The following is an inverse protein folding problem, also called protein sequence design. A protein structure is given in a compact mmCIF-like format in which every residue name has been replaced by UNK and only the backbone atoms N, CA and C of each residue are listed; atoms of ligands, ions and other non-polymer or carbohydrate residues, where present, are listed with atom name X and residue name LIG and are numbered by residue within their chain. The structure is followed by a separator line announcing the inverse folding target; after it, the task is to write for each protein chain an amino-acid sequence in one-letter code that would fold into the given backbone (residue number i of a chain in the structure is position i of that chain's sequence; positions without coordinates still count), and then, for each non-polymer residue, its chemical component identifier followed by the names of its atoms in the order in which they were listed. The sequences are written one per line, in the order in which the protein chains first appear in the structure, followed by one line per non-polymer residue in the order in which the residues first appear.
data_IF_184622842197
#
_entry.id   IF_184622842197
#
_cell.length_a   1.000
_cell.length_b   1.000
_cell.length_c   1.000
_cell.angle_alpha   90.00
_cell.angle_beta   90.00
_cell.angle_gamma   90.00
#
_symmetry.space_group_name_H-M   'P 1'
#
loop_
_entity.id
_entity.type
_entity.pdbx_description
1 polymer ?
#
# COMPACT_ATOMS: atom_id res chain seq x y z
N UNK A 1 8.65 -13.08 -15.84
CA UNK A 1 7.57 -12.46 -16.77
C UNK A 1 7.94 -10.83 -16.29
N UNK A 2 8.05 -10.17 -17.41
CA UNK A 2 7.80 -8.84 -17.51
C UNK A 2 6.96 -8.24 -18.57
N UNK A 3 5.89 -7.52 -18.13
CA UNK A 3 5.23 -6.64 -19.34
C UNK A 3 5.83 -5.82 -19.04
N UNK A 4 6.46 -5.25 -20.47
CA UNK A 4 6.33 -3.75 -20.24
C UNK A 4 5.74 -2.99 -21.66
N UNK A 5 4.73 -2.56 -21.65
CA UNK A 5 4.01 -1.66 -22.63
C UNK A 5 3.25 -2.75 -23.43
N UNK A 6 2.61 -3.78 -22.58
CA UNK A 6 1.75 -4.63 -23.58
C UNK A 6 2.59 -5.56 -24.26
N UNK A 7 4.39 -5.50 -24.21
CA UNK A 7 5.18 -7.06 -25.08
C UNK A 7 5.74 -7.62 -23.57
N UNK A 8 5.96 -9.03 -23.89
CA UNK A 8 6.40 -9.73 -22.88
C UNK A 8 7.50 -9.86 -22.72
N UNK A 9 8.26 -9.85 -21.70
CA UNK A 9 10.07 -10.35 -21.70
C UNK A 9 10.17 -10.87 -20.40
N UNK A 10 11.16 -12.15 -20.67
CA UNK A 10 11.97 -12.66 -19.83
C UNK A 10 12.81 -11.62 -18.42
N UNK A 11 12.71 -11.87 -17.32
CA UNK A 11 13.24 -11.17 -16.60
C UNK A 11 14.66 -10.29 -16.78
N UNK A 12 15.36 -11.36 -17.70
CA UNK A 12 17.46 -11.02 -17.50
C UNK A 12 17.03 -10.16 -18.82
N UNK A 13 15.71 -9.99 -19.99
CA UNK A 13 15.71 -9.01 -21.04
C UNK A 13 15.47 -8.17 -20.73
N UNK A 14 14.12 -7.78 -19.79
CA UNK A 14 13.54 -6.22 -19.85
C UNK A 14 14.51 -5.83 -19.43
N UNK A 15 14.39 -4.30 -20.33
CA UNK A 15 15.32 -3.33 -20.20
C UNK A 15 14.09 -1.75 -19.88
N UNK A 16 15.28 -1.18 -18.63
CA UNK A 16 14.39 0.30 -18.85
C UNK A 16 15.80 1.03 -19.57
N UNK A 17 15.16 2.39 -20.07
CA UNK A 17 16.00 3.57 -20.41
C UNK A 17 16.73 4.12 -19.11
N UNK A 18 18.33 4.59 -18.84
CA UNK A 18 18.42 5.51 -17.65
C UNK A 18 18.11 6.25 -17.70
N UNK A 19 17.16 6.88 -19.13
CA UNK A 19 16.71 8.36 -19.38
C UNK A 19 15.04 8.02 -18.30
N UNK A 20 14.79 6.98 -18.07
CA UNK A 20 13.18 7.21 -17.23
C UNK A 20 12.95 8.01 -16.35
N UNK A 21 11.95 8.81 -16.34
CA UNK A 21 11.57 9.41 -15.23
C UNK A 21 11.71 9.34 -13.85
N UNK A 22 10.81 7.97 -13.53
CA UNK A 22 10.58 7.34 -12.39
C UNK A 22 12.17 7.10 -11.95
N UNK A 23 13.16 6.57 -12.72
CA UNK A 23 14.35 5.91 -11.97
C UNK A 23 15.17 7.92 -11.78
N UNK A 24 14.66 8.73 -12.46
CA UNK A 24 15.50 10.10 -12.16
C UNK A 24 15.17 10.95 -11.72
N UNK A 25 13.63 11.21 -11.39
CA UNK A 25 12.95 12.19 -10.60
C UNK A 25 11.74 11.59 -9.49
N UNK A 26 11.60 10.47 -9.75
CA UNK A 26 10.87 9.59 -9.17
C UNK A 26 9.01 10.09 -9.54
N UNK A 27 9.21 10.54 -10.51
CA UNK A 27 7.99 10.46 -11.81
C UNK A 27 7.02 9.63 -11.73
N UNK A 28 6.66 8.78 -11.10
CA UNK A 28 6.14 7.29 -11.51
C UNK A 28 5.21 7.16 -9.84
N UNK A 29 4.13 6.56 -10.47
CA UNK A 29 3.27 5.61 -9.25
C UNK A 29 2.97 4.25 -9.77
N UNK A 30 2.33 3.46 -8.71
CA UNK A 30 1.80 2.03 -9.13
C UNK A 30 1.02 1.47 -7.96
N UNK A 31 0.50 0.38 -8.36
CA UNK A 31 -0.04 -0.42 -7.32
C UNK A 31 0.38 -1.86 -6.86
N UNK A 32 0.15 -2.17 -6.28
CA UNK A 32 0.54 -3.81 -5.28
C UNK A 32 -0.93 -4.57 -5.03
N UNK A 33 -0.67 -5.15 -6.21
CA UNK A 33 -2.16 -5.82 -5.99
C UNK A 33 -2.33 -7.78 -5.50
N UNK A 34 -2.92 -7.77 -4.61
CA UNK A 34 -2.79 -9.45 -4.68
C UNK A 34 -3.81 -10.07 -5.41
N UNK A 35 -3.09 -11.27 -6.24
CA UNK A 35 -4.25 -11.87 -6.84
C UNK A 35 -4.11 -13.49 -6.13
N UNK A 36 -5.24 -13.81 -6.46
CA UNK A 36 -5.20 -15.34 -6.13
C UNK A 36 -6.31 -15.90 -7.00
N UNK A 37 -5.89 -17.75 -7.54
CA UNK A 37 -6.10 -18.03 -8.37
C UNK A 37 -6.33 -17.15 -9.78
N UNK A 38 -6.12 -16.13 -10.25
CA UNK A 38 -6.33 -15.55 -11.27
C UNK A 38 -7.34 -14.02 -10.91
N UNK A 39 -7.67 -14.17 -9.84
CA UNK A 39 -9.07 -12.93 -9.39
C UNK A 39 -8.11 -12.38 -8.65
N UNK A 40 -7.97 -10.39 -9.24
CA UNK A 40 -7.63 -9.29 -8.80
C UNK A 40 -8.31 -9.02 -7.39
N UNK A 41 -7.69 -8.94 -6.25
CA UNK A 41 -8.51 -8.27 -4.83
C UNK A 41 -8.28 -6.63 -5.01
N UNK A 42 -9.98 -6.14 -5.03
CA UNK A 42 -10.13 -5.26 -4.94
C UNK A 42 -9.40 -4.10 -5.92
N UNK A 43 -10.06 -4.83 -7.16
CA UNK A 43 -9.27 -4.16 -8.53
C UNK A 43 -9.65 -2.96 -8.70
N UNK A 44 -11.09 -2.77 -8.75
CA UNK A 44 -11.65 -1.44 -8.89
C UNK A 44 -11.23 -0.11 -7.93
N UNK A 45 -11.04 -0.19 -7.14
CA UNK A 45 -10.32 0.51 -6.05
C UNK A 45 -9.06 0.46 -6.53
N UNK A 46 -7.82 -0.13 -6.93
CA UNK A 46 -6.58 -0.09 -7.31
C UNK A 46 -6.40 0.72 -8.56
N UNK A 47 -7.72 0.85 -9.42
CA UNK A 47 -7.35 1.42 -10.45
C UNK A 47 -8.34 2.76 -10.53
N UNK A 48 -9.18 2.62 -9.60
CA UNK A 48 -9.35 3.87 -9.58
C UNK A 48 -8.34 4.92 -8.94
N UNK A 49 -7.52 4.66 -8.07
CA UNK A 49 -6.28 4.98 -7.30
C UNK A 49 -5.35 5.46 -8.02
N UNK A 50 -5.20 4.60 -8.95
CA UNK A 50 -4.07 4.79 -10.22
C UNK A 50 -4.13 5.83 -10.82
N UNK A 51 -5.79 6.01 -11.58
CA UNK A 51 -6.20 6.77 -12.56
C UNK A 51 -6.14 8.58 -11.63
N UNK A 52 -6.77 8.57 -10.31
CA UNK A 52 -6.50 9.76 -9.41
C UNK A 52 -4.99 10.18 -9.43
N UNK A 53 -4.48 9.43 -8.87
CA UNK A 53 -2.71 9.31 -9.02
C UNK A 53 -2.22 10.16 -10.14
N UNK A 54 -2.71 9.39 -11.58
CA UNK A 54 -1.96 9.85 -12.74
C UNK A 54 -2.70 11.60 -12.95
N UNK A 55 -3.66 11.77 -12.61
CA UNK A 55 -4.30 13.03 -12.66
C UNK A 55 -3.36 13.87 -12.14
N UNK A 56 -3.35 13.55 -10.43
CA UNK A 56 -2.63 14.48 -9.13
C UNK A 56 -1.37 14.84 -10.40
N UNK A 57 -0.63 14.05 -10.63
CA UNK A 57 0.35 13.55 -11.32
C UNK A 57 0.77 15.09 -12.64
N UNK A 58 -0.51 15.12 -13.44
CA UNK A 58 -0.49 15.66 -14.50
C UNK A 58 -0.32 14.74 -15.64
N UNK A 59 -0.36 13.38 -15.49
CA UNK A 59 0.26 12.44 -16.38
C UNK A 59 -0.95 12.25 -17.45
N UNK A 60 -0.92 12.35 -19.15
CA UNK A 60 -2.03 12.31 -19.28
C UNK A 60 -2.45 10.31 -19.49
N UNK A 61 -3.43 10.27 -19.19
CA UNK A 61 -3.85 8.76 -19.13
C UNK A 61 -4.40 8.46 -20.77
N UNK A 62 -3.78 7.37 -21.19
CA UNK A 62 -4.04 6.92 -22.29
C UNK A 62 -5.78 6.62 -22.34
N UNK A 63 -5.92 7.22 -23.62
CA UNK A 63 -7.80 6.28 -23.99
C UNK A 63 -7.83 4.70 -23.82
N UNK A 64 -6.82 4.14 -24.24
CA UNK A 64 -6.99 2.60 -23.56
C UNK A 64 -6.96 2.34 -22.39
N UNK A 65 -6.54 2.84 -21.32
CA UNK A 65 -6.56 2.40 -20.25
C UNK A 65 -7.56 2.41 -18.92
N UNK A 66 -8.49 1.68 -19.68
CA UNK A 66 -9.76 1.25 -19.16
C UNK A 66 -9.40 0.05 -18.33
N UNK A 67 -10.47 -0.40 -17.01
CA UNK A 67 -10.38 -0.90 -16.08
C UNK A 67 -9.80 -2.69 -16.70
N UNK A 68 -11.06 -2.38 -18.08
CA UNK A 68 -11.08 -3.94 -18.14
C UNK A 68 -9.54 -4.14 -19.26
N UNK A 69 -8.62 -3.25 -19.44
CA UNK A 69 -7.70 -3.57 -20.40
C UNK A 69 -6.26 -3.61 -20.07
N UNK A 70 -6.66 -2.79 -18.52
CA UNK A 70 -5.47 -3.11 -17.55
C UNK A 70 -5.29 -4.82 -16.68
N UNK A 71 -6.50 -5.01 -16.43
CA UNK A 71 -7.13 -6.26 -16.15
C UNK A 71 -6.48 -7.82 -17.10
N UNK A 72 -6.98 -7.28 -18.22
CA UNK A 72 -6.60 -8.06 -19.31
C UNK A 72 -5.33 -8.14 -19.51
N UNK A 73 -4.31 -7.36 -19.67
CA UNK A 73 -3.07 -7.08 -19.36
C UNK A 73 -2.33 -7.91 -18.08
N UNK A 74 -2.44 -7.54 -17.24
CA UNK A 74 -2.41 -8.37 -15.97
C UNK A 74 -2.43 -9.82 -16.05
N UNK A 75 -3.63 -10.09 -16.70
CA UNK A 75 -4.01 -11.69 -16.69
C UNK A 75 -3.32 -12.64 -17.54
N UNK A 76 -2.77 -11.82 -18.79
CA UNK A 76 -2.23 -11.82 -19.80
C UNK A 76 -0.75 -12.34 -19.59
N UNK A 77 -0.18 -11.51 -18.48
CA UNK A 77 1.14 -11.84 -17.94
C UNK A 77 0.89 -12.93 -17.20
N UNK A 78 0.41 -13.06 -15.87
CA UNK A 78 0.08 -14.14 -15.27
C UNK A 78 0.01 -15.59 -16.13
N UNK A 79 -0.73 -15.65 -16.94
CA UNK A 79 -0.99 -16.82 -18.04
C UNK A 79 0.60 -17.06 -18.51
N UNK A 80 1.05 -15.72 -19.53
CA UNK A 80 2.70 -16.31 -19.73
C UNK A 80 3.67 -16.54 -18.67
N UNK A 81 3.77 -16.42 -17.60
CA UNK A 81 4.16 -17.04 -16.74
C UNK A 81 3.65 -18.21 -15.99
N UNK A 82 2.79 -18.57 -16.64
CA UNK A 82 2.27 -20.20 -16.23
C UNK A 82 2.25 -20.19 -14.59
N UNK A 83 1.36 -19.12 -13.97
CA UNK A 83 0.82 -18.45 -12.84
C UNK A 83 -0.88 -18.68 -12.11
N UNK A 84 -1.65 -19.04 -13.29
CA UNK A 84 -2.37 -18.67 -12.98
C UNK A 84 -3.29 -19.48 -11.73
N UNK A 85 -2.86 -20.98 -11.01
CA UNK A 85 -3.42 -20.87 -9.98
C UNK A 85 -2.38 -21.26 -8.48
N UNK A 86 -1.56 -20.10 -9.30
CA UNK A 86 -1.09 -19.41 -7.72
C UNK A 86 -1.46 -18.29 -7.28
N UNK A 87 -1.19 -18.20 -5.64
CA UNK A 87 -0.99 -16.39 -5.35
C UNK A 87 -0.22 -15.60 -5.57
N UNK A 88 -0.44 -14.30 -6.18
CA UNK A 88 0.77 -13.49 -6.41
C UNK A 88 0.35 -12.01 -6.13
N UNK A 89 1.40 -11.70 -5.79
CA UNK A 89 2.06 -9.87 -5.69
C UNK A 89 2.34 -9.64 -7.34
N UNK A 90 1.57 -8.50 -7.48
CA UNK A 90 1.27 -7.73 -8.99
C UNK A 90 2.15 -6.35 -8.72
N UNK A 91 3.08 -6.08 -9.60
CA UNK A 91 2.97 -4.23 -9.14
C UNK A 91 2.72 -3.58 -10.76
N UNK A 92 1.92 -3.06 -10.46
CA UNK A 92 1.74 -2.60 -11.59
C UNK A 92 2.01 -0.80 -12.01
N UNK A 93 3.31 -0.77 -12.22
CA UNK A 93 4.15 0.37 -12.46
C UNK A 93 4.07 1.14 -13.37
N UNK A 94 3.85 2.68 -13.19
CA UNK A 94 3.48 4.03 -14.44
C UNK A 94 4.22 5.00 -14.34
N UNK A 95 4.93 5.81 -15.03
CA UNK A 95 6.23 6.67 -15.32
C UNK A 95 5.80 7.47 -16.39
N UNK A 96 5.99 8.59 -16.01
CA UNK A 96 6.24 9.72 -17.33
C UNK A 96 7.13 9.07 -18.27
N UNK A 97 6.98 9.17 -19.14
CA UNK A 97 7.70 8.67 -20.97
C UNK A 97 9.39 9.78 -20.66
N UNK A 98 10.27 9.15 -21.04
CA UNK A 98 11.55 9.87 -21.01
C UNK A 98 11.54 11.04 -21.54
N UNK A 99 12.27 12.29 -21.56
CA UNK A 99 12.12 13.90 -21.94
C UNK A 99 12.42 15.16 -21.15
N UNK A 100 13.00 16.27 -21.19
CA UNK A 100 13.26 17.01 -21.14
C UNK A 100 13.95 16.47 -19.18
N UNK A 101 14.20 18.07 -18.19
CA UNK A 101 14.57 17.79 -16.69
C UNK A 101 13.63 18.45 -15.85
N UNK A 102 12.83 18.48 -15.09
CA UNK A 102 12.12 19.00 -14.31
C UNK A 102 10.66 19.46 -15.44
N UNK A 103 11.05 20.18 -16.27
CA UNK A 103 9.91 20.31 -16.78
C UNK A 103 9.73 19.13 -18.36
N UNK A 104 8.84 18.17 -18.01
CA UNK A 104 9.03 17.44 -18.99
C UNK A 104 8.59 17.56 -20.25
N UNK A 105 8.98 16.91 -21.75
CA UNK A 105 8.69 17.17 -23.14
C UNK A 105 7.56 16.52 -23.45
N UNK A 106 6.82 16.02 -22.52
CA UNK A 106 5.71 15.37 -23.12
C UNK A 106 4.76 14.92 -21.60
N UNK A 107 3.82 14.07 -21.43
CA UNK A 107 3.08 14.00 -20.16
C UNK A 107 2.60 12.65 -20.55
N UNK A 108 2.84 12.03 -21.81
CA UNK A 108 2.94 10.82 -21.73
C UNK A 108 3.44 9.75 -20.83
N UNK A 109 2.80 8.14 -20.65
CA UNK A 109 3.25 7.44 -20.17
C UNK A 109 3.39 5.75 -20.44
N UNK A 110 4.36 5.61 -19.71
CA UNK A 110 5.09 4.14 -20.13
C UNK A 110 4.40 2.86 -19.04
N UNK A 111 4.42 1.94 -19.13
CA UNK A 111 3.81 1.34 -17.65
C UNK A 111 4.79 -0.21 -17.96
N UNK A 112 4.65 -1.37 -16.53
CA UNK A 112 4.78 -1.96 -16.73
C UNK A 112 4.54 -3.51 -15.82
N UNK A 113 4.37 -4.55 -16.16
CA UNK A 113 3.84 -5.68 -14.99
C UNK A 113 4.60 -6.12 -14.49
N UNK A 114 5.12 -6.46 -13.06
CA UNK A 114 5.89 -7.22 -12.52
C UNK A 114 5.07 -8.76 -11.93
N UNK A 115 5.42 -9.47 -11.72
CA UNK A 115 4.87 -10.84 -10.89
C UNK A 115 5.98 -11.45 -10.09
N UNK A 116 5.22 -11.32 -8.72
CA UNK A 116 6.02 -12.54 -7.66
C UNK A 116 5.47 -13.56 -7.21
N UNK A 117 5.23 -14.56 -6.54
CA UNK A 117 4.32 -15.73 -5.83
C UNK A 117 4.52 -15.57 -4.98
N UNK A 118 3.23 -15.66 -4.11
CA UNK A 118 3.45 -15.19 -2.26
C UNK A 118 2.86 -16.73 -2.03
N UNK A 119 2.93 -16.30 -0.91
CA UNK A 119 2.36 -18.15 -0.21
C UNK A 119 1.21 -18.28 0.20
N UNK A 120 0.49 -17.76 1.06
CA UNK A 120 -1.09 -17.97 1.31
C UNK A 120 -1.83 -17.07 0.50
N UNK A 121 -3.12 -18.34 0.03
CA UNK A 121 -4.29 -17.80 -0.51
C UNK A 121 -4.66 -16.26 -0.20
N UNK A 122 -5.19 -16.93 1.54
CA UNK A 122 -5.73 -15.82 1.67
C UNK A 122 -5.04 -15.43 3.20
N UNK A 123 -5.49 -13.96 4.10
CA UNK A 123 -5.16 -13.55 5.01
C UNK A 123 -5.13 -14.06 6.17
N UNK A 124 -3.75 -14.54 6.46
CA UNK A 124 -3.38 -15.33 7.79
C UNK A 124 -3.28 -14.50 8.82
N UNK A 125 -3.50 -14.63 10.52
CA UNK A 125 -3.26 -13.96 11.50
C UNK A 125 -2.16 -14.10 11.94
N UNK A 126 -1.06 -13.24 12.29
CA UNK A 126 0.53 -13.61 12.14
C UNK A 126 0.38 -12.96 13.89
N UNK A 127 0.38 -14.42 14.92
CA UNK A 127 1.16 -13.54 16.53
C UNK A 127 2.07 -13.39 16.57
N UNK A 128 3.98 -13.20 15.64
CA UNK A 128 4.74 -13.70 15.93
C UNK A 128 4.89 -11.92 16.53
N UNK A 129 6.12 -12.05 17.35
CA UNK A 129 6.38 -10.63 18.05
C UNK A 129 6.48 -9.42 16.83
N UNK A 130 5.75 -8.35 17.56
CA UNK A 130 5.78 -7.35 15.82
C UNK A 130 5.98 -6.28 16.67
N UNK A 131 7.21 -5.60 17.02
CA UNK A 131 7.79 -4.30 17.69
C UNK A 131 8.08 -3.40 17.01
N UNK A 132 7.38 -2.32 17.54
CA UNK A 132 7.65 -0.99 16.27
C UNK A 132 8.09 0.37 17.25
N UNK A 133 9.03 1.10 16.83
CA UNK A 133 9.47 2.26 17.12
C UNK A 133 8.77 3.69 15.83
N UNK A 134 9.01 4.75 16.88
CA UNK A 134 8.86 6.22 15.98
C UNK A 134 9.79 6.62 15.03
N UNK A 135 10.38 6.42 13.88
CA UNK A 135 10.85 6.61 13.13
C UNK A 135 10.76 8.51 13.41
N UNK A 136 11.85 9.23 13.94
CA UNK A 136 11.99 10.64 13.72
C UNK A 136 12.85 11.34 13.14
N UNK A 137 13.63 10.88 12.44
CA UNK A 137 14.82 11.41 11.69
C UNK A 137 14.24 12.55 10.24
N UNK A 138 13.37 12.19 9.92
CA UNK A 138 12.59 12.74 8.94
C UNK A 138 10.84 12.49 9.19
N UNK A 139 10.39 13.49 8.71
CA UNK A 139 8.72 13.61 8.61
C UNK A 139 8.01 13.93 7.33
N UNK A 140 7.11 13.17 7.27
CA UNK A 140 6.26 13.18 5.99
C UNK A 140 5.48 14.77 6.19
N UNK A 141 5.63 15.57 5.13
CA UNK A 141 4.89 16.64 4.89
C UNK A 141 3.67 16.32 4.44
N UNK A 142 2.40 16.34 5.46
CA UNK A 142 1.00 16.47 5.23
C UNK A 142 0.69 17.29 3.85
N UNK A 143 0.67 16.50 2.86
CA UNK A 143 -0.11 17.59 1.53
C UNK A 143 -0.56 16.12 0.85
N UNK A 144 -1.05 16.65 -0.28
CA UNK A 144 -1.67 15.78 -1.60
C UNK A 144 -1.16 14.68 -2.01
N UNK A 145 0.73 15.13 -1.98
CA UNK A 145 1.46 14.00 -2.95
C UNK A 145 1.79 12.83 -1.63
N UNK A 146 1.71 13.20 -0.44
CA UNK A 146 1.82 12.23 0.45
C UNK A 146 0.98 10.91 0.88
N UNK A 147 -0.42 11.52 0.05
CA UNK A 147 -1.56 10.54 -0.01
C UNK A 147 -1.37 9.40 -1.10
N UNK A 148 -0.35 9.59 -2.50
CA UNK A 148 -0.22 9.22 -3.47
C UNK A 148 0.80 7.72 -3.16
N UNK A 149 0.62 6.60 -4.44
CA UNK A 149 1.43 5.40 -4.12
C UNK A 149 2.66 6.02 -5.00
N UNK A 150 3.25 6.64 -4.52
CA UNK A 150 4.11 7.08 -5.81
C UNK A 150 5.77 6.66 -5.66
N UNK A 151 6.76 6.59 -6.46
CA UNK A 151 8.46 6.11 -6.26
C UNK A 151 8.86 6.80 -5.47
N UNK A 152 8.47 8.03 -4.85
CA UNK A 152 9.41 9.12 -3.91
C UNK A 152 9.22 8.07 -2.34
N UNK A 153 10.12 7.03 -1.86
CA UNK A 153 10.26 6.39 -0.57
C UNK A 153 11.04 6.63 -0.12
N UNK A 154 12.27 7.57 -0.09
CA UNK A 154 13.20 7.10 0.65
C UNK A 154 13.03 7.59 1.88
N UNK A 155 11.83 8.20 2.71
CA UNK A 155 11.44 8.18 4.10
C UNK A 155 11.48 6.59 4.54
N UNK A 156 10.51 5.96 3.59
CA UNK A 156 10.63 4.49 4.04
C UNK A 156 11.60 4.06 3.91
N UNK A 157 12.69 3.81 3.04
CA UNK A 157 13.86 3.09 2.86
C UNK A 157 14.66 3.40 4.19
N UNK A 158 14.94 4.75 4.59
CA UNK A 158 15.31 5.11 5.77
C UNK A 158 14.93 4.59 7.11
N UNK A 159 14.01 4.73 7.01
CA UNK A 159 13.18 4.15 8.61
C UNK A 159 13.43 2.37 8.22
N UNK A 160 13.27 1.34 6.93
CA UNK A 160 13.26 0.47 7.25
C UNK A 160 15.16 0.06 7.69
N UNK A 161 15.77 1.17 7.21
CA UNK A 161 17.21 0.57 7.72
C UNK A 161 17.48 1.10 9.24
N UNK A 162 16.62 2.08 10.03
CA UNK A 162 16.65 2.27 10.94
C UNK A 162 15.89 1.13 11.69
N UNK A 163 14.79 0.73 11.42
CA UNK A 163 14.08 -0.70 11.90
C UNK A 163 15.07 -1.88 12.13
N UNK A 164 15.96 -2.44 10.65
CA UNK A 164 16.57 -3.25 11.08
C UNK A 164 17.75 -3.00 12.21
N UNK A 165 18.61 -2.08 12.16
CA UNK A 165 19.83 -1.30 13.02
C UNK A 165 19.49 -1.35 14.20
N UNK A 166 18.40 -1.21 14.68
CA UNK A 166 17.78 -1.19 16.43
C UNK A 166 16.48 -2.39 16.51
N UNK A 167 16.49 -3.76 15.59
CA UNK A 167 15.84 -4.84 15.61
C UNK A 167 14.42 -4.91 15.63
N UNK A 168 13.72 -3.65 15.02
CA UNK A 168 12.05 -3.53 15.28
C UNK A 168 12.02 -3.93 13.87
N UNK A 169 10.72 -5.12 14.02
CA UNK A 169 10.19 -5.37 12.72
C UNK A 169 9.37 -4.15 11.54
N UNK A 170 9.38 -3.05 12.43
CA UNK A 170 9.09 -1.55 11.43
C UNK A 170 8.95 -0.63 12.30
N UNK A 171 8.82 0.47 11.37
CA UNK A 171 8.67 1.88 12.25
C UNK A 171 6.92 2.38 11.69
N UNK A 172 6.99 3.41 12.72
CA UNK A 172 5.72 4.21 12.79
C UNK A 172 6.08 5.75 12.13
N UNK A 173 5.76 6.41 11.09
CA UNK A 173 6.09 7.58 10.32
C UNK A 173 5.47 8.74 11.40
N UNK A 174 6.04 9.62 11.04
CA UNK A 174 5.23 10.81 11.81
C UNK A 174 5.30 12.21 10.56
N UNK A 175 4.74 13.14 10.92
CA UNK A 175 4.38 14.13 9.98
C UNK A 175 4.70 15.10 10.51
N UNK A 176 4.91 16.21 9.42
CA UNK A 176 5.61 17.75 10.55
C UNK A 176 5.01 18.67 11.75
N UNK A 177 3.96 17.62 11.86
CA UNK A 177 3.07 18.36 13.05
C UNK A 177 3.33 17.33 14.18
N UNK A 178 4.13 16.00 14.02
CA UNK A 178 4.56 15.42 14.95
C UNK A 178 3.65 14.21 15.53
N UNK A 179 2.38 13.97 14.28
CA UNK A 179 1.62 13.23 13.95
C UNK A 179 1.58 11.56 13.79
N UNK A 180 1.42 10.74 14.40
CA UNK A 180 1.81 9.39 13.73
C UNK A 180 0.89 9.41 12.52
N UNK A 181 1.50 8.89 11.68
CA UNK A 181 0.56 8.62 10.10
C UNK A 181 0.12 7.49 9.64
N UNK A 182 1.65 6.94 9.40
CA UNK A 182 1.25 5.61 8.64
C UNK A 182 2.51 4.47 9.32
N UNK A 183 2.34 3.31 9.10
CA UNK A 183 3.71 2.84 8.83
C UNK A 183 4.26 2.58 8.20
N UNK A 184 5.68 2.12 7.63
CA UNK A 184 6.87 2.26 6.40
C UNK A 184 5.76 1.51 5.46
N UNK A 185 4.96 0.70 5.65
CA UNK A 185 4.09 -0.42 4.52
C UNK A 185 2.97 -0.38 4.64
N UNK A 186 2.35 0.10 5.60
CA UNK A 186 0.86 0.09 5.71
C UNK A 186 0.45 1.32 6.31
N UNK A 187 -0.91 1.36 6.68
CA UNK A 187 -1.85 2.35 6.98
C UNK A 187 -1.62 1.51 8.65
N UNK A 188 -1.76 2.55 9.62
CA UNK A 188 -1.71 2.38 11.25
C UNK A 188 -3.68 2.54 11.38
N UNK A 189 -3.80 1.79 12.33
CA UNK A 189 -5.06 1.65 13.50
C UNK A 189 -5.16 1.51 14.96
N UNK A 190 -5.69 1.91 15.86
CA UNK A 190 -5.96 1.89 16.86
C UNK A 190 -7.13 1.69 17.43
N UNK A 191 -6.87 1.23 18.58
CA UNK A 191 -8.13 0.40 19.30
C UNK A 191 -8.36 1.45 20.70
N UNK A 192 -9.25 1.72 21.32
CA UNK A 192 -9.04 2.12 22.98
C UNK A 192 -10.51 2.12 23.04
N UNK A 193 -10.85 0.60 23.67
CA UNK A 193 -12.53 0.86 24.43
C UNK A 193 -12.74 0.33 22.83
N UNK A 194 -14.16 1.15 22.74
CA UNK A 194 -14.81 0.64 21.89
C UNK A 194 -14.46 1.64 20.58
N UNK A 195 -13.72 2.53 20.65
CA UNK A 195 -13.18 3.20 19.68
C UNK A 195 -12.09 2.83 18.45
N UNK A 196 -12.55 2.45 17.28
CA UNK A 196 -11.65 2.48 16.45
C UNK A 196 -11.08 3.77 15.64
N UNK A 197 -9.56 4.19 15.81
CA UNK A 197 -8.87 5.21 15.15
C UNK A 197 -8.37 4.86 14.12
N UNK A 198 -7.95 5.73 12.89
CA UNK A 198 -7.07 5.82 11.93
C UNK A 198 -6.74 7.16 11.70
N UNK A 199 -5.74 7.35 11.27
CA UNK A 199 -4.88 8.99 10.78
C UNK A 199 -6.17 9.06 9.66
N UNK A 200 -6.51 10.34 9.56
CA UNK A 200 -7.35 11.12 8.16
C UNK A 200 -6.18 11.25 7.13
N UNK A 201 -6.45 11.31 5.85
CA UNK A 201 -5.41 11.23 4.69
C UNK A 201 -4.72 12.42 4.41
N UNK A 202 -5.58 13.95 5.62
CA UNK A 202 -4.98 14.91 5.70
C UNK A 202 -3.93 15.30 6.44
N UNK A 203 -3.17 14.32 7.45
CA UNK A 203 -1.97 14.05 7.58
C UNK A 203 -1.09 13.42 6.97
N UNK A 204 -1.11 12.78 6.23
CA UNK A 204 -0.19 12.52 5.01
C UNK A 204 -0.59 11.40 4.55
N UNK A 205 -1.34 10.50 5.23
CA UNK A 205 -1.16 8.65 5.23
C UNK A 205 -1.50 8.80 3.76
N UNK A 206 -0.90 7.27 3.12
CA UNK A 206 -1.45 6.83 2.09
C UNK A 206 -3.27 6.50 1.76
N UNK A 207 -3.91 6.78 1.27
CA UNK A 207 -4.81 6.51 0.95
C UNK A 207 -4.77 5.05 0.34
N UNK A 208 -4.81 3.72 1.62
CA UNK A 208 -4.55 2.68 1.19
C UNK A 208 -6.35 1.45 1.30
N UNK A 209 -5.81 0.61 0.60
CA UNK A 209 -7.09 0.26 -0.37
C UNK A 209 -7.59 -0.84 0.77
N UNK A 210 -6.62 -1.57 1.93
CA UNK A 210 -7.20 -2.17 2.87
C UNK A 210 -7.60 -1.58 4.06
N UNK A 211 -7.23 0.15 4.44
CA UNK A 211 -7.49 0.92 4.61
C UNK A 211 -8.92 1.00 4.44
N UNK A 212 -9.26 1.52 3.24
CA UNK A 212 -10.72 1.87 2.57
C UNK A 212 -11.77 0.73 3.33
N UNK A 213 -11.48 -0.75 2.95
CA UNK A 213 -12.11 -1.58 3.19
C UNK A 213 -12.35 -2.02 4.21
N UNK A 214 -11.79 -1.71 5.70
CA UNK A 214 -11.61 -1.44 6.78
C UNK A 214 -12.58 -0.57 7.52
N UNK A 215 -12.37 0.91 6.73
CA UNK A 215 -13.51 2.02 7.38
C UNK A 215 -15.21 1.93 7.12
N UNK A 216 -14.98 0.85 5.36
CA UNK A 216 -16.17 0.44 5.47
C UNK A 216 -16.87 -1.14 6.02
N UNK A 217 -15.92 -1.77 6.06
CA UNK A 217 -16.37 -2.79 7.39
C UNK A 217 -16.38 -2.18 8.81
N UNK A 218 -15.70 -1.71 9.70
CA UNK A 218 -16.07 -0.69 10.81
C UNK A 218 -17.49 -0.17 10.83
N UNK A 219 -18.23 0.79 9.90
CA UNK A 219 -19.22 1.63 9.89
C UNK A 219 -20.15 0.18 9.44
N UNK A 220 -20.31 -0.95 9.76
CA UNK A 220 -20.93 -1.75 10.18
C UNK A 220 -21.64 -2.37 10.93
N UNK A 221 -20.34 -2.40 11.98
CA UNK A 221 -20.00 -2.87 13.62
C UNK A 221 -21.14 -2.31 14.40
N UNK A 222 -21.63 -2.46 15.04
CA UNK A 222 -22.75 -1.76 15.92
C UNK A 222 -21.78 -1.58 17.35
N UNK A 223 -20.77 -2.78 17.61
CA UNK A 223 -20.11 -2.39 18.77
C UNK A 223 -19.09 -1.73 19.36
N UNK A 224 -18.87 -0.84 18.12
CA UNK A 224 -17.76 -0.11 17.69
C UNK A 224 -18.12 0.99 17.01
N UNK A 225 -17.11 2.23 17.40
CA UNK A 225 -17.16 3.80 16.66
C UNK A 225 -15.64 3.39 15.64
N UNK A 226 -15.70 4.07 14.58
CA UNK A 226 -14.88 4.48 13.87
C UNK A 226 -14.58 5.55 14.01
N UNK A 227 -12.98 6.47 14.05
CA UNK A 227 -12.95 7.68 13.79
C UNK A 227 -11.83 7.80 12.72
N UNK A 228 -12.20 8.81 12.00
CA UNK A 228 -11.11 9.29 11.15
C UNK A 228 -9.94 10.55 11.89
N UNK A 229 -9.18 10.90 12.62
CA UNK A 229 -8.85 11.37 13.71
C UNK A 229 -6.93 11.11 13.63
N UNK A 230 -6.63 12.10 13.89
CA UNK A 230 -5.45 12.90 14.11
C UNK A 230 -4.76 11.99 15.54
N UNK A 231 -3.54 10.97 15.54
CA UNK A 231 -3.09 9.78 16.35
C UNK A 231 -1.56 10.66 17.00
N UNK A 232 -1.47 11.06 18.31
CA UNK A 232 -0.29 11.27 18.25
C UNK A 232 0.45 10.36 19.47
N UNK A 233 1.88 10.62 19.55
CA UNK A 233 2.96 9.72 20.23
C UNK A 233 2.14 8.58 21.54
N UNK A 234 1.33 9.67 22.43
CA UNK A 234 0.70 9.17 23.79
C UNK A 234 -0.53 8.31 23.56
N UNK A 235 -0.95 8.96 22.56
CA UNK A 235 -2.02 7.90 22.41
C UNK A 235 -1.79 6.61 22.06
N UNK A 236 -0.79 6.33 21.76
CA UNK A 236 -0.05 4.66 20.95
C UNK A 236 0.02 4.31 22.37
N UNK A 237 0.49 5.27 23.79
CA UNK A 237 0.62 4.43 24.89
C UNK A 237 -0.59 4.27 25.76
N UNK A 238 -1.90 4.95 25.37
CA UNK A 238 -3.23 4.68 25.48
C UNK A 238 -4.09 3.69 25.17
N UNK A 239 -3.64 3.26 23.89
CA UNK A 239 -3.94 2.05 22.96
C UNK A 239 -4.00 1.00 23.83
N UNK A 240 -5.58 0.16 23.47
CA UNK A 240 -5.57 -0.92 24.00
C UNK A 240 -5.01 -1.90 22.70
N UNK A 241 -5.13 -1.64 21.24
CA UNK A 241 -4.66 -2.83 20.18
C UNK A 241 -3.88 -1.24 18.89
N UNK A 242 -3.24 -1.80 18.30
CA UNK A 242 -2.43 -1.37 17.58
C UNK A 242 -2.30 -2.35 16.27
N UNK A 243 -2.73 -2.02 14.95
CA UNK A 243 -2.18 -2.82 13.73
C UNK A 243 -2.16 -2.00 12.51
N UNK A 244 -1.49 -2.76 11.84
CA UNK A 244 -1.42 -2.00 10.07
C UNK A 244 -1.54 -2.94 9.27
N UNK A 245 -2.30 -2.13 7.79
CA UNK A 245 -2.92 -2.74 7.16
C UNK A 245 -2.10 -2.62 6.06
N UNK A 246 -2.58 -3.57 5.03
CA UNK A 246 -1.63 -3.43 3.19
C UNK A 246 -1.92 -4.77 2.37
N UNK A 247 -2.66 -4.88 1.28
CA UNK A 247 -3.12 -5.26 0.14
C UNK A 247 -2.52 -6.67 0.44
N UNK A 248 -0.93 -7.15 0.57
CA UNK A 248 -0.56 -8.11 0.74
C UNK A 248 -0.70 -9.51 2.04
N UNK A 249 -0.97 -8.52 3.26
CA UNK A 249 -0.72 -8.79 4.46
C UNK A 249 -2.22 -9.01 4.83
N UNK A 250 -3.02 -7.93 4.54
CA UNK A 250 -4.28 -7.86 4.91
C UNK A 250 -4.13 -7.05 6.15
N UNK A 251 -3.99 -7.47 7.32
CA UNK A 251 -4.12 -7.16 8.74
C UNK A 251 -3.12 -7.51 9.59
N UNK A 252 -1.58 -6.98 9.97
CA UNK A 252 -0.68 -6.66 10.81
C UNK A 252 -1.07 -6.46 12.05
N UNK A 253 -1.19 -7.23 13.37
CA UNK A 253 -1.30 -6.70 14.69
C UNK A 253 0.36 -6.21 15.35
N UNK A 254 0.19 -5.19 15.92
CA UNK A 254 1.59 -5.16 16.64
C UNK A 254 1.46 -5.39 17.78
N UNK A 255 2.98 -6.08 18.63
CA UNK A 255 2.74 -6.95 19.81
C UNK A 255 3.10 -5.87 20.94
N UNK A 256 4.17 -5.31 20.37
CA UNK A 256 4.94 -4.02 21.53
C UNK A 256 5.09 -2.63 21.01
N UNK A 257 4.86 -2.09 21.45
CA UNK A 257 5.95 -0.40 21.27
C UNK A 257 6.14 0.48 22.48
N UNK A 258 7.82 0.24 22.50
CA UNK A 258 8.22 0.13 23.80
C UNK A 258 8.24 -0.47 24.98
N UNK A 259 7.38 -0.41 25.91
CA UNK A 259 7.08 -0.73 27.42
C UNK A 259 5.62 -1.37 27.39
N UNK A 260 5.06 -0.90 25.76
CA UNK A 260 3.46 -1.21 26.14
C UNK A 260 3.54 -2.20 25.52
N UNK A 261 2.81 -2.98 25.91
CA UNK A 261 1.99 -4.32 24.95
C UNK A 261 0.58 -4.40 24.86
N UNK A 262 0.33 -4.77 23.48
CA UNK A 262 -1.10 -4.76 23.04
C UNK A 262 -1.69 -6.39 22.90
N UNK A 263 -3.05 -5.96 23.28
CA UNK A 263 -4.01 -7.26 22.65
C UNK A 263 -4.38 -6.99 21.00
N UNK A 264 -4.81 -8.08 20.41
CA UNK A 264 -5.21 -7.88 18.98
C UNK A 264 -6.57 -8.62 18.60
N UNK A 265 -7.53 -8.61 19.71
CA UNK A 265 -8.86 -9.24 19.90
C UNK A 265 -9.59 -8.67 18.20
N UNK A 266 -9.78 -7.14 18.40
CA UNK A 266 -10.14 -6.50 17.04
C UNK A 266 -9.73 -6.70 15.84
N UNK A 267 -8.11 -6.43 15.96
CA UNK A 267 -7.34 -6.89 14.87
C UNK A 267 -8.00 -8.29 14.04
N UNK A 268 -8.03 -9.48 14.82
CA UNK A 268 -8.22 -10.51 14.23
C UNK A 268 -10.04 -10.96 14.16
N UNK A 269 -10.72 -9.98 14.50
CA UNK A 269 -12.07 -10.34 13.80
C UNK A 269 -12.44 -9.40 12.49
N UNK A 270 -11.64 -8.33 12.71
CA UNK A 270 -11.79 -7.15 11.11
C UNK A 270 -10.69 -8.01 10.13
N UNK A 271 -9.56 -8.98 10.83
CA UNK A 271 -9.62 -9.81 9.84
C UNK A 271 -10.18 -10.70 8.97
N UNK A 272 -11.18 -11.40 10.25
CA UNK A 272 -12.09 -12.16 9.67
C UNK A 272 -13.04 -11.85 8.71
N UNK A 273 -13.35 -11.02 9.21
CA UNK A 273 -14.46 -9.84 8.05
C UNK A 273 -13.86 -9.68 6.62
N UNK A 274 -12.88 -9.19 6.63
CA UNK A 274 -12.02 -9.02 5.24
C UNK A 274 -12.07 -10.07 4.06
N UNK A 275 -11.72 -11.07 4.76
CA UNK A 275 -11.46 -12.61 4.65
C UNK A 275 -12.61 -13.01 4.04
N UNK A 276 -14.08 -12.81 4.60
CA UNK A 276 -15.12 -13.11 3.92
C UNK A 276 -15.54 -12.14 3.06
N UNK A 277 -15.19 -10.77 2.53
CA UNK A 277 -15.00 -9.48 2.19
C UNK A 277 -14.70 -9.96 0.79
N UNK A 278 -13.17 -10.60 0.57
CA UNK A 278 -12.39 -11.00 -0.34
C UNK A 278 -13.14 -12.08 -0.83
N UNK A 279 -13.77 -13.08 0.18
CA UNK A 279 -14.25 -14.28 -0.82
C UNK A 279 -15.62 -13.77 -1.65
N UNK A 280 -16.67 -12.96 -1.08
CA UNK A 280 -17.52 -12.65 -1.64
C UNK A 280 -16.90 -11.63 -3.02
N UNK A 281 -16.45 -10.85 -3.32
CA UNK A 281 -16.28 -10.29 -4.23
C UNK A 281 -15.48 -11.56 -5.18
N UNK A 282 -15.75 -12.03 -4.71
CA UNK A 282 -14.75 -13.61 -5.90
C UNK A 282 -15.87 -13.97 -7.14
#
# INVERSE_FOLDING_TARGET
MINLNGTLYSLETAKLSIKNRGLLYGDAVFETIKVVNGQLFFWEDHYFRLMASMRILRMDIPMHFSMEFLEEEIKKTIKAADFDKQSLRIKLYVNRKAGGKYNPTNNEVDYFIELETTGDPFYTFNEDRYEVELFKDHYIYANLLATLKSNAKIINVLGSIYATENGYQNCLLLNDKKMVVEALQGNLFLVKGTTIMTPPTSDGCLRGIIRKQLIEICKTLQEYTLEEKSISSFDLQKADELFITNVMIGIQPISNYRKKVYKNEVARMLLQKLNVKVRLAS
#
